data_IF_877097505751
#
_entry.id   IF_877097505751
#
_cell.length_a   1.000
_cell.length_b   1.000
_cell.length_c   1.000
_cell.angle_alpha   90.00
_cell.angle_beta   90.00
_cell.angle_gamma   90.00
#
_symmetry.space_group_name_H-M   'P 1'
#
loop_
_entity.id
_entity.type
_entity.pdbx_description
1 polymer ?
#
# COMPACT_ATOMS: atom_id res chain seq x y z
N UNK A 1 13.02 23.08 12.64
CA UNK A 1 12.62 21.86 13.43
C UNK A 1 11.69 22.24 14.94
N UNK A 2 10.84 22.55 15.16
CA UNK A 2 9.83 23.44 15.56
C UNK A 2 10.25 22.81 17.65
N UNK A 3 10.36 21.29 17.88
CA UNK A 3 10.54 20.45 19.26
C UNK A 3 11.66 19.67 19.11
N UNK A 4 12.70 19.78 18.58
CA UNK A 4 13.98 18.93 18.87
C UNK A 4 13.88 17.56 18.81
N UNK A 5 12.98 16.94 18.44
CA UNK A 5 12.66 15.43 18.06
C UNK A 5 13.76 15.16 16.45
N UNK A 6 14.62 14.25 16.80
CA UNK A 6 14.95 13.45 15.97
C UNK A 6 13.86 12.66 14.91
N UNK A 7 13.79 12.95 13.62
CA UNK A 7 12.57 12.14 13.21
C UNK A 7 13.02 11.21 11.49
N UNK A 8 12.92 9.94 11.96
CA UNK A 8 13.08 9.32 10.48
C UNK A 8 11.85 8.99 10.13
N UNK A 9 11.37 9.40 8.59
CA UNK A 9 10.77 10.08 7.99
C UNK A 9 10.54 8.35 7.09
N UNK A 10 9.26 7.81 6.60
CA UNK A 10 9.59 6.71 5.72
C UNK A 10 8.05 7.02 4.72
N UNK A 11 8.18 6.95 3.88
CA UNK A 11 6.93 6.92 2.94
C UNK A 11 7.30 6.10 1.77
N UNK A 12 6.06 5.43 1.47
CA UNK A 12 6.30 4.41 0.17
C UNK A 12 6.18 4.86 -0.88
N UNK A 13 7.16 4.10 -1.80
CA UNK A 13 6.56 4.31 -3.45
C UNK A 13 5.65 2.93 -3.90
N UNK A 14 4.79 2.95 -4.67
CA UNK A 14 3.87 2.16 -5.02
C UNK A 14 4.12 2.31 -6.16
N UNK A 15 5.08 1.43 -6.89
CA UNK A 15 5.65 1.38 -7.97
C UNK A 15 5.31 0.01 -9.11
N UNK A 16 3.37 -1.12 -7.91
CA UNK A 16 2.89 -1.76 -8.99
C UNK A 16 1.31 -1.26 -8.28
N UNK A 17 0.37 -1.21 -9.46
CA UNK A 17 -0.76 -1.24 -9.24
C UNK A 17 -1.95 -1.57 -10.39
N UNK A 18 -2.93 -1.45 -10.60
CA UNK A 18 -3.75 -1.68 -11.45
C UNK A 18 -3.52 -0.63 -12.49
N UNK A 19 -3.33 0.58 -12.10
CA UNK A 19 -3.57 1.62 -12.93
C UNK A 19 -2.09 1.61 -13.84
N UNK A 20 -0.90 1.72 -12.86
CA UNK A 20 0.42 1.45 -13.65
C UNK A 20 0.55 -0.03 -14.58
N UNK A 21 0.23 -0.73 -13.91
CA UNK A 21 -0.09 -2.01 -14.98
C UNK A 21 -1.00 -1.79 -16.62
N UNK A 22 -2.42 -1.00 -16.30
CA UNK A 22 -2.77 -1.01 -17.37
C UNK A 22 -1.86 0.23 -18.13
N UNK A 23 -1.38 1.55 -17.98
CA UNK A 23 -0.63 1.76 -18.73
C UNK A 23 0.72 1.12 -19.23
N UNK A 24 1.62 0.74 -18.11
CA UNK A 24 2.53 -0.44 -19.22
C UNK A 24 1.73 -0.75 -20.16
N UNK A 25 0.91 -1.87 -20.15
CA UNK A 25 0.29 -2.63 -21.04
C UNK A 25 -0.07 -1.36 -22.51
N UNK A 26 -0.57 -0.58 -22.54
CA UNK A 26 -1.15 0.67 -23.14
C UNK A 26 0.15 1.21 -24.10
N UNK A 27 0.64 1.69 -23.43
CA UNK A 27 2.27 2.43 -24.11
C UNK A 27 3.30 0.99 -24.57
N UNK A 28 3.12 -0.25 -24.38
CA UNK A 28 4.18 -1.25 -24.85
C UNK A 28 5.62 -1.04 -23.83
N UNK A 29 5.32 -0.35 -22.72
CA UNK A 29 6.62 0.10 -21.76
C UNK A 29 6.90 -1.07 -20.38
N UNK A 30 7.77 -1.36 -20.06
CA UNK A 30 8.34 -2.06 -19.00
C UNK A 30 7.51 -1.30 -17.97
N UNK A 31 6.92 -1.82 -16.97
CA UNK A 31 6.22 -1.41 -16.10
C UNK A 31 7.18 -0.22 -15.00
N UNK A 32 8.65 -0.62 -14.83
CA UNK A 32 9.76 -0.01 -14.15
C UNK A 32 9.92 1.69 -14.88
N UNK A 33 9.79 1.34 -16.00
CA UNK A 33 10.27 2.70 -16.83
C UNK A 33 8.72 3.79 -16.92
N UNK A 34 7.82 3.28 -16.63
CA UNK A 34 6.68 3.94 -16.09
C UNK A 34 6.83 4.69 -14.58
N UNK A 35 6.52 3.96 -14.11
CA UNK A 35 7.00 4.25 -12.38
C UNK A 35 7.93 4.97 -12.11
N UNK A 36 9.06 4.59 -12.44
CA UNK A 36 10.88 5.41 -12.15
C UNK A 36 10.34 6.64 -12.49
N UNK A 37 9.81 7.19 -14.33
CA UNK A 37 9.67 8.28 -14.93
C UNK A 37 8.97 9.07 -13.53
N UNK A 38 7.61 8.47 -13.30
CA UNK A 38 6.51 9.53 -12.26
C UNK A 38 7.47 9.62 -10.84
N UNK A 39 8.24 9.08 -10.51
CA UNK A 39 9.04 9.05 -9.12
C UNK A 39 10.01 10.31 -8.99
N UNK A 40 10.59 10.29 -10.30
CA UNK A 40 11.20 10.81 -10.62
C UNK A 40 11.03 12.40 -10.43
N UNK A 41 9.79 12.81 -11.39
CA UNK A 41 9.04 14.04 -11.18
C UNK A 41 8.38 14.26 -10.15
N UNK A 42 7.71 13.30 -9.08
CA UNK A 42 7.39 13.33 -7.60
C UNK A 42 8.60 13.95 -6.95
N UNK A 43 9.96 13.38 -7.14
CA UNK A 43 10.97 13.87 -6.30
C UNK A 43 11.44 15.27 -6.31
N UNK A 44 11.14 15.50 -8.12
CA UNK A 44 11.64 17.26 -8.44
C UNK A 44 10.04 17.78 -7.97
N UNK A 45 8.75 17.89 -7.93
CA UNK A 45 7.90 17.97 -6.77
C UNK A 45 8.22 18.96 -6.04
N UNK A 46 8.56 17.59 -5.04
CA UNK A 46 8.63 17.36 -3.41
C UNK A 46 10.02 18.96 -3.23
N UNK A 47 11.00 18.79 -4.12
CA UNK A 47 11.90 19.68 -4.37
C UNK A 47 11.39 21.03 -4.33
N UNK A 48 10.95 21.44 -5.27
CA UNK A 48 10.19 22.49 -6.12
C UNK A 48 9.20 23.24 -4.92
N UNK A 49 8.38 22.77 -4.39
CA UNK A 49 7.37 22.70 -3.05
C UNK A 49 8.49 23.01 -1.61
N UNK A 50 9.56 22.88 -1.73
CA UNK A 50 10.79 22.87 -0.77
C UNK A 50 9.90 22.11 0.73
N UNK A 51 9.46 20.80 0.05
CA UNK A 51 9.17 19.78 1.04
C UNK A 51 10.30 18.86 1.53
N UNK A 52 10.45 18.81 2.94
CA UNK A 52 11.86 18.13 3.46
C UNK A 52 11.64 16.54 2.80
N UNK A 53 12.33 15.76 2.19
CA UNK A 53 12.60 14.44 1.46
C UNK A 53 12.28 13.57 2.93
N UNK A 54 11.87 12.47 2.50
CA UNK A 54 11.55 11.63 3.88
C UNK A 54 12.98 10.62 3.93
N UNK A 55 13.25 10.01 5.00
CA UNK A 55 14.64 9.31 4.79
C UNK A 55 15.36 8.12 3.70
N UNK A 56 13.79 7.56 3.60
CA UNK A 56 13.87 6.32 3.12
C UNK A 56 12.15 6.55 2.32
N UNK A 57 12.26 6.11 0.95
CA UNK A 57 11.44 5.85 0.12
C UNK A 57 11.08 3.88 -0.71
N UNK A 58 10.49 3.10 0.74
CA UNK A 58 10.70 1.60 -0.50
C UNK A 58 9.37 1.67 -1.08
N UNK A 59 10.07 1.22 -2.65
CA UNK A 59 9.05 1.20 -3.40
C UNK A 59 8.56 -0.80 -3.21
N UNK A 60 7.58 -0.77 -3.69
CA UNK A 60 6.12 -2.15 -3.19
C UNK A 60 6.96 -2.91 -3.79
N UNK A 61 7.48 -3.05 -5.36
CA UNK A 61 8.13 -4.39 -6.07
C UNK A 61 9.47 -4.89 -5.22
N UNK A 62 10.08 -4.04 -4.62
CA UNK A 62 11.81 -4.52 -4.14
C UNK A 62 10.89 -5.23 -2.64
N UNK A 63 9.66 -4.93 -1.89
CA UNK A 63 9.33 -5.48 -0.57
C UNK A 63 8.31 -6.76 -0.66
N UNK A 64 8.24 -7.52 -1.68
CA UNK A 64 7.14 -8.37 -2.63
C UNK A 64 7.76 -9.46 -1.11
N UNK A 65 8.82 -9.84 -1.32
CA UNK A 65 8.83 -11.26 -0.22
C UNK A 65 8.69 -11.23 1.23
N UNK A 66 9.14 -9.60 1.85
CA UNK A 66 8.25 -9.00 3.27
C UNK A 66 6.63 -8.89 3.19
N UNK A 67 5.98 -8.91 2.27
CA UNK A 67 4.59 -8.94 2.02
C UNK A 67 4.24 -10.41 2.41
N UNK A 68 4.61 -11.33 1.08
CA UNK A 68 4.56 -12.65 1.34
C UNK A 68 4.58 -13.52 3.00
N UNK A 69 5.69 -13.36 3.61
CA UNK A 69 5.87 -13.46 4.69
C UNK A 69 4.73 -12.91 5.42
N UNK A 70 4.28 -11.43 5.43
CA UNK A 70 3.33 -11.16 6.40
C UNK A 70 2.20 -11.75 5.93
N UNK A 71 1.34 -11.90 5.36
CA UNK A 71 0.10 -12.59 4.43
C UNK A 71 0.72 -14.10 4.74
N UNK A 72 1.60 -14.87 5.21
CA UNK A 72 1.67 -16.22 5.66
C UNK A 72 1.53 -16.09 7.12
N UNK A 73 1.77 -15.12 8.02
CA UNK A 73 1.92 -14.93 8.88
C UNK A 73 0.34 -14.73 9.45
N UNK A 74 -0.93 -14.11 8.46
CA UNK A 74 -1.69 -13.85 8.55
C UNK A 74 -2.75 -15.10 8.62
N UNK A 75 -2.08 -15.83 7.72
CA UNK A 75 -3.11 -17.58 7.20
C UNK A 75 -2.54 -18.22 9.08
N UNK A 76 -1.21 -18.04 8.77
CA UNK A 76 -1.09 -19.30 10.17
C UNK A 76 -1.68 -18.61 11.63
N UNK A 77 -2.29 -17.50 11.66
CA UNK A 77 -3.31 -17.23 12.33
C UNK A 77 -4.30 -17.23 12.45
N UNK A 78 -5.37 -17.40 11.50
CA UNK A 78 -6.41 -17.69 10.95
C UNK A 78 -6.74 -16.30 10.91
N UNK A 79 -6.12 -15.07 10.60
CA UNK A 79 -6.63 -14.12 9.88
C UNK A 79 -6.43 -13.56 8.67
N UNK A 80 -6.61 -14.74 7.86
CA UNK A 80 -6.32 -14.56 6.59
C UNK A 80 -6.88 -16.52 5.88
N UNK A 81 -7.56 -15.73 4.81
CA UNK A 81 -7.62 -17.41 3.64
C UNK A 81 -7.59 -16.69 2.53
N UNK A 82 -7.33 -18.27 1.99
CA UNK A 82 -7.54 -18.48 0.34
C UNK A 82 -8.72 -18.96 -0.07
N UNK A 83 -8.94 -18.20 -1.24
CA UNK A 83 -10.15 -18.44 -2.23
C UNK A 83 -9.69 -19.65 -2.88
N UNK A 84 -10.95 -20.16 -3.65
CA UNK A 84 -10.66 -21.00 -4.67
C UNK A 84 -9.83 -20.99 -5.78
N UNK A 85 -10.10 -19.56 -6.51
CA UNK A 85 -9.36 -19.07 -7.44
C UNK A 85 -7.66 -18.74 -6.47
N UNK A 86 -7.02 -19.22 -5.48
CA UNK A 86 -6.05 -19.07 -5.39
C UNK A 86 -5.57 -17.31 -4.99
N UNK A 87 -6.49 -16.32 -4.64
CA UNK A 87 -6.63 -15.05 -4.28
C UNK A 87 -6.27 -15.31 -2.30
N UNK A 88 -5.93 -14.26 -1.98
CA UNK A 88 -5.90 -14.35 -0.39
C UNK A 88 -6.32 -13.05 0.10
N UNK A 89 -7.23 -13.62 0.98
CA UNK A 89 -8.26 -12.36 1.58
C UNK A 89 -8.23 -12.19 3.04
N UNK A 90 -8.26 -11.12 4.20
CA UNK A 90 -8.08 -10.60 5.14
C UNK A 90 -9.24 -10.94 5.51
N UNK A 91 -9.93 -11.69 6.57
CA UNK A 91 -10.60 -12.07 7.61
C UNK A 91 -11.31 -11.00 8.27
N UNK A 92 -12.49 -10.08 8.00
CA UNK A 92 -12.43 -8.61 9.18
C UNK A 92 -12.74 -9.24 10.45
N UNK A 93 -13.59 -10.28 10.12
CA UNK A 93 -14.22 -11.23 11.38
C UNK A 93 -13.56 -11.79 11.68
N UNK A 94 -12.25 -11.99 12.20
CA UNK A 94 -11.07 -12.63 13.03
C UNK A 94 -10.33 -11.79 13.69
N UNK A 95 -10.75 -10.24 13.38
CA UNK A 95 -9.68 -9.27 14.38
C UNK A 95 -11.08 -7.78 14.94
N UNK A 96 -10.71 -8.32 15.93
CA UNK A 96 -12.63 -7.36 16.92
C UNK A 96 -12.28 -6.33 16.95
N UNK A 97 -10.74 -5.16 16.76
CA UNK A 97 -10.84 -4.20 16.78
C UNK A 97 -11.07 -3.66 15.15
N UNK A 98 -11.22 -4.06 13.92
CA UNK A 98 -11.73 -3.67 12.72
C UNK A 98 -12.36 -2.55 12.67
N UNK A 99 -12.28 -1.56 12.19
CA UNK A 99 -13.19 -0.11 12.01
C UNK A 99 -12.64 0.52 13.16
N UNK A 100 -11.64 1.02 14.04
CA UNK A 100 -11.40 1.69 14.93
C UNK A 100 -11.25 2.87 14.72
N UNK A 101 -10.30 2.80 13.54
CA UNK A 101 -10.06 4.13 12.60
C UNK A 101 -11.19 5.30 12.17
N UNK A 102 -12.22 4.71 11.90
CA UNK A 102 -13.14 4.89 10.85
C UNK A 102 -14.40 4.98 11.69
N UNK A 103 -14.19 5.30 12.54
CA UNK A 103 -15.71 4.22 13.66
C UNK A 103 -16.74 3.87 12.94
N UNK A 104 -16.58 3.10 12.13
CA UNK A 104 -17.62 2.43 11.44
C UNK A 104 -17.75 1.03 12.18
N UNK A 105 -18.99 0.84 12.46
CA UNK A 105 -19.50 -0.01 13.12
C UNK A 105 -19.90 -1.47 12.10
N UNK A 106 -19.15 -2.72 12.06
CA UNK A 106 -19.09 -4.03 11.10
C UNK A 106 -20.45 -4.40 10.82
N UNK A 107 -21.42 -4.49 12.34
CA UNK A 107 -22.60 -5.43 12.17
C UNK A 107 -23.44 -4.51 11.78
N UNK A 108 -23.53 -3.07 11.60
CA UNK A 108 -24.26 -2.03 10.86
C UNK A 108 -23.84 -2.37 9.42
N UNK A 109 -22.63 -2.70 8.87
CA UNK A 109 -22.21 -2.41 7.65
C UNK A 109 -22.61 -3.67 6.45
N UNK A 110 -23.47 -3.27 5.48
CA UNK A 110 -24.03 -4.50 5.05
C UNK A 110 -22.96 -5.23 4.13
N UNK A 111 -23.12 -6.68 3.78
CA UNK A 111 -22.13 -7.29 2.98
C UNK A 111 -22.12 -6.82 1.32
N UNK A 112 -22.03 -5.55 0.78
CA UNK A 112 -22.20 -5.00 -0.35
C UNK A 112 -21.88 -3.61 -0.92
N UNK A 113 -22.36 -3.06 0.18
CA UNK A 113 -21.80 -1.32 0.03
C UNK A 113 -20.55 -0.85 0.15
N UNK A 114 -20.37 0.34 -1.41
CA UNK A 114 -19.05 0.73 -1.51
C UNK A 114 -19.17 1.59 -0.49
N UNK A 115 -18.17 1.38 0.91
CA UNK A 115 -18.05 2.52 1.76
C UNK A 115 -16.49 3.66 0.85
N UNK A 116 -17.24 4.44 0.76
CA UNK A 116 -16.05 5.26 0.07
C UNK A 116 -16.71 6.61 0.86
#
# INVERSE_FOLDING_TARGET
VARGFEVYHVMNITDVDDKTIKKSMTEGKPLSEITDYYTDLFKKDLSSLKIIQADVYPAATKHVDAMVKIIQKLIDKNHAYVTKDGSVFFSIKSYNNYGALTRINIDATRHSDRVS
#
